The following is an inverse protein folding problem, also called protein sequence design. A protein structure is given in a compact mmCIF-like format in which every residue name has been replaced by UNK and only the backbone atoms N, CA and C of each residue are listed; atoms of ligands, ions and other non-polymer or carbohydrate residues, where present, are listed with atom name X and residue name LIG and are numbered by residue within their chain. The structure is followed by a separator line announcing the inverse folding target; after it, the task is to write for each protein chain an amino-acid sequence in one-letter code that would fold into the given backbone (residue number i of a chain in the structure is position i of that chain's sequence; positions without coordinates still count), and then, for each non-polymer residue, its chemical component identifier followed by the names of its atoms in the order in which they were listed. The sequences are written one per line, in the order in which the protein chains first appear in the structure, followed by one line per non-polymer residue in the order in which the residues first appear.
data_IF_651636352033
#
_entry.id   IF_651636352033
#
_cell.length_a   1.000
_cell.length_b   1.000
_cell.length_c   1.000
_cell.angle_alpha   90.00
_cell.angle_beta   90.00
_cell.angle_gamma   90.00
#
_symmetry.space_group_name_H-M   'P 1'
#
loop_
_entity.id
_entity.type
_entity.pdbx_description
1 polymer ?
#
# COMPACT_ATOMS: atom_id res chain seq x y z
N UNK A 1 -16.51 -11.28 -1.86
CA UNK A 1 -14.82 -10.25 -1.66
C UNK A 1 -14.06 -11.46 -0.77
N UNK A 2 -14.40 -12.49 0.27
CA UNK A 2 -13.79 -13.58 0.82
C UNK A 2 -13.30 -14.69 -0.41
N UNK A 3 -13.82 -14.76 -1.18
CA UNK A 3 -13.11 -15.81 -2.41
C UNK A 3 -12.12 -15.03 -3.01
N UNK A 4 -12.30 -13.95 -3.32
CA UNK A 4 -10.64 -13.41 -3.56
C UNK A 4 -9.69 -13.39 -2.74
N UNK A 5 -10.00 -13.46 -1.89
CA UNK A 5 -8.75 -13.28 -0.35
C UNK A 5 -8.62 -15.15 -0.07
N UNK A 6 -9.21 -15.85 -0.88
CA UNK A 6 -9.19 -17.23 -0.15
C UNK A 6 -7.88 -18.19 -0.01
N UNK A 7 -7.05 -17.83 -1.18
CA UNK A 7 -5.51 -18.61 -1.50
C UNK A 7 -4.72 -17.31 -0.39
N UNK A 8 -4.83 -16.17 0.43
CA UNK A 8 -4.36 -15.23 0.64
C UNK A 8 -3.28 -15.93 1.50
N UNK A 9 -4.00 -16.79 2.87
CA UNK A 9 -2.95 -17.21 3.73
C UNK A 9 -1.94 -18.09 3.11
N UNK A 10 -2.46 -18.89 1.88
CA UNK A 10 -1.19 -19.63 1.24
C UNK A 10 -0.44 -19.32 0.97
N UNK A 11 -0.38 -18.39 0.02
CA UNK A 11 0.64 -17.30 -0.82
C UNK A 11 0.96 -16.16 0.24
N UNK A 12 0.47 -16.26 1.13
CA UNK A 12 1.91 -15.61 2.20
C UNK A 12 2.40 -16.14 3.16
N UNK A 13 1.72 -17.55 3.23
CA UNK A 13 3.07 -18.79 4.23
C UNK A 13 4.13 -19.56 2.51
N UNK A 14 3.46 -19.52 1.78
CA UNK A 14 4.63 -19.74 0.56
C UNK A 14 5.95 -18.80 0.08
N UNK A 15 5.40 -17.91 0.29
CA UNK A 15 6.60 -16.06 -0.04
C UNK A 15 7.14 -16.30 1.10
N UNK A 16 7.19 -16.67 2.51
CA UNK A 16 7.96 -16.46 3.45
C UNK A 16 8.98 -17.66 3.35
N UNK A 17 8.20 -18.98 2.88
CA UNK A 17 9.28 -20.23 2.39
C UNK A 17 10.34 -20.14 1.39
N UNK A 18 9.48 -19.57 0.40
CA UNK A 18 10.66 -18.91 -0.85
C UNK A 18 12.01 -18.51 -0.64
N UNK A 19 10.98 -17.11 0.39
CA UNK A 19 12.26 -16.09 0.68
C UNK A 19 12.82 -16.22 2.27
N UNK A 20 12.75 -17.58 2.34
CA UNK A 20 13.58 -17.65 3.92
C UNK A 20 14.90 -17.33 4.18
N UNK A 21 15.31 -16.85 4.87
CA UNK A 21 16.49 -16.51 4.93
C UNK A 21 17.25 -14.94 4.65
N UNK A 22 15.90 -14.47 3.63
CA UNK A 22 16.36 -12.98 2.94
C UNK A 22 15.89 -11.93 4.15
N UNK A 23 16.37 -10.83 3.41
CA UNK A 23 15.32 -9.69 3.72
C UNK A 23 14.35 -9.13 2.62
N UNK A 24 13.08 -9.03 3.01
CA UNK A 24 12.22 -8.59 2.27
C UNK A 24 10.82 -7.98 2.37
N UNK A 25 10.08 -7.20 1.41
CA UNK A 25 8.76 -6.49 1.94
C UNK A 25 7.53 -7.01 0.66
N UNK A 26 6.89 -6.68 1.22
CA UNK A 26 5.48 -7.26 0.03
C UNK A 26 4.40 -5.96 0.49
N UNK A 27 3.91 -5.78 -0.88
CA UNK A 27 2.78 -5.17 -0.88
C UNK A 27 1.48 -5.79 -2.07
N UNK A 28 0.50 -6.15 -1.19
CA UNK A 28 -0.77 -6.65 -1.79
C UNK A 28 -1.47 -5.38 -2.32
N UNK A 29 -2.11 -5.29 -3.57
CA UNK A 29 -2.61 -4.53 -4.66
C UNK A 29 -3.95 -4.95 -5.44
N UNK A 30 -5.15 -4.29 -4.46
CA UNK A 30 -6.40 -4.91 -4.96
C UNK A 30 -6.48 -4.11 -6.37
N UNK A 31 -6.57 -4.05 -7.58
CA UNK A 31 -6.47 -3.97 -9.00
C UNK A 31 -7.99 -4.63 -9.38
N UNK A 32 -9.01 -3.23 -9.96
CA UNK A 32 -9.79 -3.26 -11.17
C UNK A 32 -9.60 -3.85 -12.79
N UNK A 33 -9.73 -4.77 -13.03
CA UNK A 33 -9.72 -5.41 -14.52
C UNK A 33 -10.85 -4.78 -15.09
N UNK A 34 -10.39 -4.28 -16.67
CA UNK A 34 -11.50 -4.22 -17.76
C UNK A 34 -12.26 -4.90 -17.78
N UNK A 35 -12.24 -6.08 -17.33
CA UNK A 35 -13.36 -7.31 -17.34
C UNK A 35 -14.43 -6.51 -15.93
N UNK A 36 -14.44 -6.30 -15.03
CA UNK A 36 -15.38 -5.62 -13.76
C UNK A 36 -14.85 -6.34 -12.90
N UNK A 37 -13.71 -7.31 -12.82
CA UNK A 37 -13.40 -8.06 -11.64
C UNK A 37 -12.11 -7.47 -10.92
N UNK A 38 -11.97 -7.73 -9.82
CA UNK A 38 -10.86 -7.59 -9.19
C UNK A 38 -9.96 -8.52 -9.07
N UNK A 39 -8.71 -7.99 -9.29
CA UNK A 39 -8.11 -9.19 -9.07
C UNK A 39 -6.81 -8.70 -7.88
N UNK A 40 -5.42 -9.52 -7.48
CA UNK A 40 -4.61 -8.67 -6.71
C UNK A 40 -3.11 -9.14 -7.64
N UNK A 41 -2.24 -7.60 -7.39
CA UNK A 41 -0.96 -8.11 -7.43
C UNK A 41 -0.03 -8.49 -6.26
N UNK A 42 0.94 -8.55 -6.31
CA UNK A 42 1.64 -8.75 -5.21
C UNK A 42 3.25 -8.44 -5.49
N UNK A 43 3.21 -7.29 -4.84
CA UNK A 43 4.24 -6.51 -5.49
C UNK A 43 5.61 -7.10 -4.32
N UNK A 44 6.88 -7.49 -4.50
CA UNK A 44 7.63 -8.20 -3.31
C UNK A 44 9.36 -7.38 -3.56
N UNK A 45 9.64 -6.92 -2.64
CA UNK A 45 11.07 -6.19 -2.70
C UNK A 45 12.01 -7.10 -1.70
N UNK A 46 13.12 -7.77 -2.62
CA UNK A 46 14.21 -8.66 -1.89
C UNK A 46 15.32 -7.67 -2.11
N UNK A 47 16.06 -8.02 -0.98
CA UNK A 47 17.29 -7.67 -0.86
C UNK A 47 18.07 -8.91 -1.06
N UNK A 48 18.61 -8.89 -3.04
CA UNK A 48 19.61 -9.69 -3.43
C UNK A 48 18.78 -10.53 -4.63
N UNK A 49 19.77 -11.58 -4.94
CA UNK A 49 19.26 -12.41 -6.37
C UNK A 49 17.90 -12.50 -6.47
N UNK A 50 16.88 -12.95 -7.09
CA UNK A 50 15.74 -13.95 -7.62
C UNK A 50 15.34 -14.20 -8.79
N UNK A 51 14.99 -14.82 -8.69
CA UNK A 51 14.22 -15.44 -10.34
C UNK A 51 12.76 -15.81 -10.38
N UNK A 52 12.35 -15.92 -11.54
CA UNK A 52 11.04 -16.49 -11.70
C UNK A 52 10.57 -17.27 -10.97
N UNK A 53 11.32 -18.50 -10.89
CA UNK A 53 11.51 -20.18 -10.48
C UNK A 53 11.31 -19.81 -8.79
N UNK A 54 11.89 -19.21 -8.09
CA UNK A 54 11.59 -18.63 -7.16
C UNK A 54 9.97 -18.74 -6.46
N UNK A 55 9.31 -17.83 -7.33
CA UNK A 55 8.05 -17.05 -7.05
C UNK A 55 6.95 -18.78 -7.40
N UNK A 56 7.66 -19.37 -8.41
CA UNK A 56 6.53 -20.68 -9.45
C UNK A 56 5.81 -21.32 -7.84
N UNK A 57 6.16 -21.96 -7.01
CA UNK A 57 5.80 -22.47 -5.52
C UNK A 57 4.73 -21.21 -5.08
N UNK A 58 4.84 -20.22 -5.49
CA UNK A 58 3.76 -19.38 -4.44
C UNK A 58 2.41 -19.34 -5.69
N UNK A 59 2.84 -19.33 -6.84
CA UNK A 59 1.50 -19.07 -7.58
C UNK A 59 1.11 -20.94 -7.71
N UNK A 60 1.50 -21.99 -7.85
CA UNK A 60 1.37 -23.04 -7.14
C UNK A 60 0.04 -23.03 -5.84
N UNK A 61 0.56 -22.88 -5.40
CA UNK A 61 0.06 -22.34 -3.52
C UNK A 61 -1.27 -21.60 -3.96
N UNK A 62 -1.44 -20.59 -4.73
CA UNK A 62 -2.45 -19.93 -5.20
C UNK A 62 -3.51 -20.40 -5.92
N UNK A 63 -3.03 -21.70 -6.95
CA UNK A 63 -3.81 -22.09 -7.69
C UNK A 63 -4.73 -23.37 -6.74
N UNK A 64 -3.83 -24.08 -5.90
CA UNK A 64 -3.84 -25.11 -5.17
C UNK A 64 -5.23 -24.77 -3.98
N UNK A 65 -5.32 -23.14 -4.17
CA UNK A 65 -6.44 -22.98 -2.84
C UNK A 65 -7.24 -21.79 -3.02
N UNK A 66 -7.39 -21.60 -5.20
CA UNK A 66 -8.30 -21.07 -5.13
C UNK A 66 -9.11 -21.03 -6.34
N UNK A 67 -10.55 -21.69 -6.24
CA UNK A 67 -10.82 -22.42 -7.09
C UNK A 67 -11.06 -21.74 -8.37
N UNK A 68 -11.27 -20.39 -8.29
CA UNK A 68 -11.45 -19.36 -9.13
C UNK A 68 -10.06 -19.25 -10.26
N UNK A 69 -9.20 -19.87 -9.57
CA UNK A 69 -7.58 -19.66 -10.01
C UNK A 69 -8.03 -20.50 -11.68
N UNK A 70 -7.55 -20.33 -12.60
CA UNK A 70 -7.19 -20.74 -13.98
C UNK A 70 -5.83 -21.15 -13.87
N UNK A 71 -5.32 -21.89 -14.40
CA UNK A 71 -4.09 -22.32 -14.94
C UNK A 71 -3.58 -21.52 -15.87
N UNK A 72 -4.40 -21.14 -16.82
CA UNK A 72 -4.13 -20.63 -17.96
C UNK A 72 -3.64 -18.94 -17.53
N UNK A 73 -4.13 -18.53 -16.73
CA UNK A 73 -3.88 -16.91 -16.18
C UNK A 73 -2.70 -17.10 -15.19
N UNK A 74 -2.30 -18.21 -14.56
CA UNK A 74 -1.28 -18.74 -14.20
C UNK A 74 -0.04 -19.29 -14.49
N UNK A 75 0.02 -19.36 -16.10
CA UNK A 75 1.28 -20.31 -15.94
C UNK A 75 2.82 -19.71 -15.84
N UNK A 76 3.25 -20.10 -14.93
CA UNK A 76 4.48 -19.87 -14.55
C UNK A 76 5.92 -19.80 -15.80
N UNK A 77 5.49 -20.68 -16.52
CA UNK A 77 6.23 -20.26 -17.97
C UNK A 77 5.95 -19.01 -18.84
N UNK A 78 5.05 -18.23 -18.45
CA UNK A 78 4.61 -16.50 -19.43
C UNK A 78 5.53 -15.97 -18.78
N UNK A 79 5.76 -15.05 -19.37
CA UNK A 79 6.44 -13.67 -18.61
C UNK A 79 5.69 -12.85 -17.66
N UNK A 80 4.41 -12.91 -18.65
CA UNK A 80 3.66 -11.77 -17.37
C UNK A 80 3.22 -12.76 -16.45
N UNK A 81 3.13 -13.66 -15.83
CA UNK A 81 2.97 -13.92 -14.50
C UNK A 81 3.89 -13.77 -13.26
N UNK A 82 5.09 -13.72 -13.58
CA UNK A 82 6.17 -12.66 -12.98
C UNK A 82 7.29 -12.66 -13.37
N UNK A 83 7.14 -11.07 -13.09
CA UNK A 83 7.94 -10.27 -13.61
C UNK A 83 8.81 -9.77 -12.28
N UNK A 84 10.60 -9.99 -12.92
CA UNK A 84 11.35 -9.77 -11.86
C UNK A 84 12.33 -8.36 -12.48
N UNK A 85 12.47 -7.23 -11.79
CA UNK A 85 13.22 -6.30 -11.94
C UNK A 85 14.42 -5.94 -11.18
N UNK A 86 15.47 -5.36 -11.88
CA UNK A 86 16.62 -4.98 -10.85
C UNK A 86 17.06 -3.73 -10.39
N UNK A 87 17.22 -2.58 -9.76
CA UNK A 87 17.28 -1.98 -9.52
C UNK A 87 18.64 -1.61 -8.33
N UNK A 88 19.84 -0.46 -8.40
CA UNK A 88 20.52 -0.37 -8.19
C UNK A 88 22.27 -1.37 -8.19
N UNK A 89 22.07 -1.50 -9.71
CA UNK A 89 23.28 -1.37 -10.45
C UNK A 89 24.45 -0.52 -10.78
N UNK A 90 25.52 -0.17 -10.57
CA UNK A 90 26.23 1.22 -11.08
C UNK A 90 25.84 1.25 -12.73
N UNK A 91 25.34 2.17 -13.12
CA UNK A 91 24.59 2.67 -14.35
C UNK A 91 25.38 2.62 -15.52
N UNK A 92 26.43 1.14 -15.65
CA UNK A 92 26.86 1.29 -16.88
C UNK A 92 26.60 -0.02 -17.67
N UNK A 93 25.55 -0.71 -16.71
CA UNK A 93 24.74 -1.99 -17.10
C UNK A 93 23.23 -2.03 -17.57
N UNK A 94 22.56 -0.71 -18.56
CA UNK A 94 21.12 -0.78 -18.38
C UNK A 94 20.76 -2.06 -19.13
N UNK A 95 20.80 -2.70 -18.96
CA UNK A 95 19.66 -3.69 -20.00
C UNK A 95 18.11 -3.19 -19.96
N UNK A 96 17.52 -3.79 -20.74
CA UNK A 96 16.09 -3.50 -20.50
C UNK A 96 15.13 -4.30 -19.13
N UNK A 97 16.11 -4.76 -18.36
CA UNK A 97 15.60 -4.99 -17.13
C UNK A 97 15.91 -4.34 -15.96
N UNK A 98 16.55 -3.62 -16.01
CA UNK A 98 17.14 -2.42 -15.19
C UNK A 98 15.85 -1.01 -15.08
N UNK A 99 15.81 -1.18 -13.42
CA UNK A 99 14.72 0.10 -13.21
C UNK A 99 15.57 1.41 -12.95
N UNK A 100 15.51 1.99 -13.50
CA UNK A 100 16.38 3.59 -13.19
C UNK A 100 15.92 3.99 -11.74
N UNK A 101 14.61 3.77 -12.25
CA UNK A 101 13.80 4.27 -10.55
C UNK A 101 12.57 3.24 -10.13
N UNK A 102 12.76 2.27 -9.20
CA UNK A 102 12.25 1.96 -9.09
C UNK A 102 10.82 2.16 -8.21
N UNK A 103 10.93 3.64 -7.42
CA UNK A 103 9.94 4.45 -6.52
C UNK A 103 9.08 5.01 -7.89
N UNK A 104 9.39 5.55 -9.09
CA UNK A 104 8.97 5.92 -10.27
C UNK A 104 7.72 4.66 -10.40
N UNK A 105 8.07 3.39 -10.84
CA UNK A 105 7.34 2.23 -11.13
C UNK A 105 6.15 2.00 -10.16
N UNK A 106 6.87 2.45 -8.79
CA UNK A 106 6.03 2.10 -8.21
C UNK A 106 4.51 3.26 -7.70
N UNK A 107 5.53 4.32 -7.91
CA UNK A 107 4.86 5.48 -7.79
C UNK A 107 3.40 5.21 -9.06
N UNK A 108 3.66 5.14 -10.22
CA UNK A 108 2.72 4.91 -11.52
C UNK A 108 1.76 3.88 -10.73
N UNK A 109 2.25 2.34 -10.24
CA UNK A 109 1.44 1.59 -9.96
C UNK A 109 0.32 2.26 -8.56
N UNK A 110 1.18 2.86 -7.93
CA UNK A 110 0.25 3.51 -6.63
C UNK A 110 -0.58 5.02 -7.28
N UNK A 111 -0.97 5.35 -8.40
CA UNK A 111 -0.42 6.55 -8.71
C UNK A 111 -1.85 7.39 -9.42
N UNK A 112 -2.98 6.23 -9.00
CA UNK A 112 -4.38 6.93 -9.47
C UNK A 112 -4.69 7.47 -8.62
N UNK A 113 -3.57 8.16 -7.88
CA UNK A 113 -4.36 9.67 -7.15
C UNK A 113 -4.11 10.81 -7.81
N UNK A 114 -5.06 11.56 -8.18
CA UNK A 114 -4.87 12.69 -9.05
C UNK A 114 -6.57 13.07 -9.74
N UNK A 115 -7.33 11.64 -10.33
CA UNK A 115 -8.60 12.10 -11.15
C UNK A 115 -9.45 12.05 -10.20
N UNK A 116 -10.61 12.97 -10.54
CA UNK A 116 -11.64 12.56 -10.04
C UNK A 116 -12.79 11.13 -9.97
N UNK A 117 -12.75 10.99 -9.07
CA UNK A 117 -12.88 9.25 -9.44
C UNK A 117 -14.41 9.12 -10.06
N UNK A 118 -15.44 10.34 -10.07
CA UNK A 118 -16.34 10.25 -10.62
C UNK A 118 -15.95 10.41 -12.11
N UNK A 119 -15.00 10.74 -12.75
CA UNK A 119 -14.64 11.00 -14.18
C UNK A 119 -13.72 8.91 -14.65
N UNK A 120 -12.86 8.43 -13.22
CA UNK A 120 -12.44 6.99 -13.98
C UNK A 120 -13.42 6.30 -14.64
N UNK A 121 -12.49 5.24 -15.69
CA UNK A 121 -13.50 4.03 -16.24
C UNK A 121 -14.33 3.96 -15.41
N UNK A 122 -15.22 3.30 -16.28
CA UNK A 122 -16.69 2.87 -15.05
C UNK A 122 -16.62 1.45 -14.49
N UNK A 123 -15.47 0.48 -14.90
CA UNK A 123 -14.82 -0.35 -14.30
C UNK A 123 -14.16 0.04 -12.82
N UNK A 124 -12.91 0.93 -12.71
CA UNK A 124 -12.58 1.75 -11.92
C UNK A 124 -13.75 2.18 -10.98
N UNK A 125 -14.91 2.97 -11.51
CA UNK A 125 -15.81 3.50 -10.34
C UNK A 125 -16.29 2.34 -9.46
N UNK A 126 -16.67 1.04 -9.97
CA UNK A 126 -17.75 0.05 -9.53
C UNK A 126 -16.32 -0.76 -8.82
N UNK A 127 -15.12 -0.98 -8.96
CA UNK A 127 -14.19 -1.39 -8.12
C UNK A 127 -14.27 -0.38 -6.68
N UNK A 128 -14.11 0.76 -6.95
CA UNK A 128 -14.09 1.58 -5.63
C UNK A 128 -15.28 1.58 -5.41
N UNK A 129 -16.38 1.30 -5.15
CA UNK A 129 -17.43 1.15 -4.70
C UNK A 129 -17.53 -0.04 -4.06
N UNK A 130 -17.27 -1.29 -4.46
CA UNK A 130 -17.26 -2.18 -4.12
C UNK A 130 -16.29 -2.53 -2.91
N UNK A 131 -14.84 -1.89 -2.96
CA UNK A 131 -13.76 -1.79 -1.65
C UNK A 131 -14.57 -0.66 -0.70
N UNK A 132 -15.00 0.49 -0.60
CA UNK A 132 -15.58 0.83 -0.01
C UNK A 132 -17.09 0.81 1.20
N UNK A 133 -17.88 -0.29 -0.02
CA UNK A 133 -18.83 -0.97 0.85
C UNK A 133 -18.45 -1.79 1.44
N UNK A 134 -17.47 -2.47 1.10
CA UNK A 134 -16.44 -3.90 2.17
C UNK A 134 -15.84 -3.41 2.97
N UNK A 135 -15.24 -2.06 3.28
CA UNK A 135 -14.35 -1.77 4.16
C UNK A 135 -13.17 -1.95 3.71
N UNK A 136 -12.76 -2.45 2.34
CA UNK A 136 -11.20 -2.93 2.25
C UNK A 136 -10.40 -1.89 1.52
N UNK A 137 -9.15 -2.25 1.93
CA UNK A 137 -8.26 -1.43 1.45
C UNK A 137 -7.76 -2.02 0.19
N UNK A 138 -7.53 -0.76 -0.98
CA UNK A 138 -6.54 -1.04 -2.08
C UNK A 138 -5.64 -1.26 -1.76
N UNK A 139 -4.95 -1.43 -0.85
CA UNK A 139 -3.01 -1.63 -0.82
C UNK A 139 -2.90 -2.27 0.41
N UNK A 140 -2.57 -3.00 0.72
CA UNK A 140 -2.18 -3.82 1.75
C UNK A 140 -0.25 -4.69 2.44
N UNK A 141 0.68 -3.35 2.01
CA UNK A 141 1.71 -3.45 2.84
C UNK A 141 1.69 -4.26 4.49
N UNK A 142 2.86 -4.78 3.67
CA UNK A 142 3.83 -5.87 5.01
C UNK A 142 3.55 -4.99 6.12
N UNK A 143 3.99 -5.28 7.50
CA UNK A 143 4.43 -4.36 8.54
C UNK A 143 5.83 -3.71 8.33
N UNK A 144 6.76 -4.23 7.58
CA UNK A 144 8.40 -3.30 7.63
C UNK A 144 7.86 -2.75 6.33
N UNK A 145 7.22 -2.77 5.46
CA UNK A 145 6.66 -2.14 4.23
C UNK A 145 5.93 -0.72 5.02
N UNK A 146 4.76 -0.99 5.74
CA UNK A 146 4.58 0.18 6.60
C UNK A 146 5.02 0.94 7.11
N UNK A 147 6.56 0.52 7.97
CA UNK A 147 7.54 1.30 8.62
C UNK A 147 8.46 1.96 7.61
N UNK A 148 8.40 1.35 6.47
CA UNK A 148 9.10 2.81 5.49
C UNK A 148 8.83 3.80 4.73
N UNK A 149 7.04 3.17 4.82
CA UNK A 149 6.38 4.05 3.92
C UNK A 149 5.66 4.97 5.19
N UNK A 150 5.61 4.81 6.49
CA UNK A 150 5.63 5.84 7.38
C UNK A 150 6.08 7.78 7.53
N UNK A 151 5.79 8.18 6.15
CA UNK A 151 6.33 9.73 5.99
C UNK A 151 5.44 10.70 6.94
N UNK A 152 6.24 11.44 7.81
CA UNK A 152 5.30 11.90 8.88
C UNK A 152 6.09 10.86 10.16
N UNK A 153 6.97 10.62 10.56
CA UNK A 153 7.43 10.84 12.25
C UNK A 153 7.36 12.30 12.05
N UNK A 154 6.47 12.89 12.73
CA UNK A 154 6.25 14.02 13.29
C UNK A 154 7.96 14.06 14.33
N UNK A 155 8.52 15.16 13.46
CA UNK A 155 9.81 15.90 14.00
C UNK A 155 9.12 15.65 16.18
N UNK A 156 9.90 15.27 16.62
CA UNK A 156 9.50 15.51 18.32
C UNK A 156 8.95 16.42 18.43
N UNK A 157 7.67 17.03 18.85
CA UNK A 157 7.27 18.15 19.31
C UNK A 157 8.39 19.07 19.62
N UNK A 158 8.95 19.80 19.13
CA UNK A 158 9.96 20.86 19.28
C UNK A 158 9.51 21.41 20.25
N UNK A 159 10.68 21.54 21.55
CA UNK A 159 10.23 22.32 22.85
C UNK A 159 9.69 23.53 23.05
N UNK A 160 8.83 23.90 22.02
CA UNK A 160 8.41 25.69 22.14
C UNK A 160 7.08 25.02 23.01
N UNK A 161 6.76 26.30 23.44
CA UNK A 161 5.94 26.82 24.88
C UNK A 161 5.28 27.94 23.72
N UNK A 162 4.05 27.62 23.85
CA UNK A 162 3.07 28.71 23.52
C UNK A 162 3.24 30.22 24.44
N UNK A 163 3.81 31.10 24.43
CA UNK A 163 4.23 32.16 25.01
C UNK A 163 3.16 32.90 25.27
N UNK A 164 2.73 33.80 23.95
CA UNK A 164 1.50 34.41 23.74
C UNK A 164 1.74 35.31 22.08
N UNK A 165 0.76 36.28 22.18
CA UNK A 165 0.38 37.08 20.37
C UNK A 165 1.30 38.31 20.36
N UNK A 166 2.11 38.43 19.33
CA UNK A 166 2.79 39.67 18.84
C UNK A 166 1.62 40.55 17.91
N UNK A 167 1.61 41.63 18.41
CA UNK A 167 0.24 42.19 17.54
C UNK A 167 1.55 43.34 16.46
N UNK A 168 0.61 43.81 15.63
CA UNK A 168 1.37 44.57 14.55
C UNK A 168 1.63 46.17 15.03
N UNK A 169 2.26 46.38 16.67
CA UNK A 169 2.70 47.28 17.14
C UNK A 169 3.66 47.41 17.67
N UNK A 170 3.72 45.66 17.98
CA UNK A 170 4.97 44.99 18.68
C UNK A 170 5.20 44.43 19.74
N UNK A 171 3.54 44.82 20.59
CA UNK A 171 2.97 44.20 21.90
C UNK A 171 2.99 42.92 22.09
N UNK A 172 3.37 42.00 22.85
CA UNK A 172 3.80 40.96 23.19
C UNK A 172 2.09 40.57 24.22
N UNK A 173 0.97 39.93 23.85
CA UNK A 173 0.51 39.48 24.70
C UNK A 173 0.71 38.20 25.18
N UNK A 174 0.52 37.63 26.38
CA UNK A 174 0.80 36.69 26.88
C UNK A 174 -0.06 36.11 27.36
N UNK A 175 -0.06 34.50 27.11
CA UNK A 175 -1.15 34.09 28.02
C UNK A 175 -1.11 33.53 29.53
N UNK A 176 -1.69 34.44 30.13
CA UNK A 176 -1.96 34.58 31.62
C UNK A 176 -2.51 33.05 31.92
N UNK A 177 -2.24 32.29 32.69
CA UNK A 177 -2.56 30.65 33.01
C UNK A 177 -4.14 30.65 33.00
N UNK A 178 -4.63 31.42 33.18
CA UNK A 178 -6.55 31.38 33.33
C UNK A 178 -6.75 31.59 31.58
N UNK A 179 -7.11 30.76 30.85
CA UNK A 179 -7.34 30.96 29.52
C UNK A 179 -8.74 31.47 29.36
N UNK A 180 -8.69 32.40 28.67
CA UNK A 180 -10.31 33.31 28.57
C UNK A 180 -10.61 32.17 27.63
N UNK A 181 -11.97 31.99 28.20
CA UNK A 181 -12.85 30.34 27.93
C UNK A 181 -12.99 30.55 26.38
N UNK A 182 -12.47 29.88 25.40
CA UNK A 182 -12.93 29.04 24.24
C UNK A 182 -13.60 27.92 24.92
N UNK A 183 -15.13 27.53 24.73
CA UNK A 183 -15.67 26.41 24.86
C UNK A 183 -14.80 25.37 23.59
N UNK A 184 -14.17 24.26 24.06
CA UNK A 184 -13.76 23.24 23.38
C UNK A 184 -15.12 22.59 23.45
N UNK A 185 -15.68 22.51 22.09
CA UNK A 185 -17.10 21.29 21.65
C UNK A 185 -16.06 20.14 21.71
N UNK A 186 -16.62 18.89 22.42
CA UNK A 186 -15.86 17.54 21.61
C UNK A 186 -16.52 16.89 19.92
N UNK A 187 -15.85 17.34 19.25
CA UNK A 187 -16.11 16.99 17.61
C UNK A 187 -15.85 15.26 18.09
N UNK A 188 -17.27 14.73 18.17
CA UNK A 188 -17.32 12.90 18.24
C UNK A 188 -16.12 12.39 17.55
N UNK A 189 -15.27 11.70 18.17
CA UNK A 189 -14.13 10.60 17.77
C UNK A 189 -14.74 9.40 17.92
N UNK A 190 -15.24 8.98 17.64
CA UNK A 190 -15.95 7.40 18.35
C UNK A 190 -14.29 6.59 18.65
N UNK A 191 -14.78 6.75 20.04
CA UNK A 191 -13.56 5.23 20.87
C UNK A 191 -13.73 4.33 19.82
N UNK A 192 -12.67 3.76 19.83
CA UNK A 192 -12.58 2.23 19.26
C UNK A 192 -13.33 0.99 19.49
N UNK A 193 -14.37 1.13 19.21
CA UNK A 193 -15.33 -0.05 20.25
C UNK A 193 -16.98 -0.15 19.13
N UNK A 194 -17.13 0.98 19.05
CA UNK A 194 -18.60 0.81 18.60
C UNK A 194 -18.60 1.03 16.71
N UNK A 195 -18.91 0.08 16.04
CA UNK A 195 -19.25 0.09 14.51
C UNK A 195 -20.58 0.57 14.59
N UNK A 196 -21.03 1.67 13.39
CA UNK A 196 -22.22 2.13 12.85
C UNK A 196 -23.48 1.36 12.48
N UNK A 197 -24.18 1.89 12.91
CA UNK A 197 -25.84 1.16 12.90
C UNK A 197 -26.21 1.46 11.07
#
# INVERSE_FOLDING_TARGET
MDELLSSWSAVARELRRSLEGRRWERLAILEPHKSGYLHIHVAVFVDGKVTKDDFAPVIDAHLRNCELAGEDAHDVAADDVVSVRWAGSDREDADADHLDELAIYLAEYLGTYGEDPLKQPEHVQKANTVLWATGRQRWRPSNGAQQYMATERKPPDPNWEFIGVEDGSGELHEVEGSGGGVTMIPTWVPDRGDPPP
#
